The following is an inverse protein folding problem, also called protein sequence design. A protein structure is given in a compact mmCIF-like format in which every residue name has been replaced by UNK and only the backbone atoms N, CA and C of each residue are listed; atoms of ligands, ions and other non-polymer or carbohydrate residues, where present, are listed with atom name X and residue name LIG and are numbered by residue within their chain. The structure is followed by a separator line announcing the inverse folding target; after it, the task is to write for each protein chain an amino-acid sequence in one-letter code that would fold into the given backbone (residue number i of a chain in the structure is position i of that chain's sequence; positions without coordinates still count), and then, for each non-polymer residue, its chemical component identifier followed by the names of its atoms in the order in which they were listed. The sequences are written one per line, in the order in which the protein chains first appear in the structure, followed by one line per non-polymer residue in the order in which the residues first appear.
data_IF_572111276785
#
_entry.id   IF_572111276785
#
_cell.length_a   1.000
_cell.length_b   1.000
_cell.length_c   1.000
_cell.angle_alpha   90.00
_cell.angle_beta   90.00
_cell.angle_gamma   90.00
#
_symmetry.space_group_name_H-M   'P 1'
#
loop_
_entity.id
_entity.type
_entity.pdbx_description
1 polymer ?
#
# COMPACT_ATOMS: atom_id res chain seq x y z
N UNK A 1 18.20 15.25 3.99
CA UNK A 1 17.94 13.97 3.64
C UNK A 1 19.22 13.05 4.75
N UNK A 2 18.73 12.01 4.87
CA UNK A 2 18.76 11.14 5.87
C UNK A 2 19.46 10.12 4.71
N UNK A 3 20.68 9.48 5.23
CA UNK A 3 20.96 8.43 4.50
C UNK A 3 20.28 7.13 4.97
N UNK A 4 20.08 7.01 5.97
CA UNK A 4 19.13 6.01 6.92
C UNK A 4 17.88 5.52 6.16
N UNK A 5 17.14 7.06 5.80
CA UNK A 5 16.00 6.79 5.27
C UNK A 5 15.51 6.69 3.67
N UNK A 6 17.02 6.71 3.17
CA UNK A 6 17.21 6.49 1.64
C UNK A 6 17.31 5.18 1.82
N UNK A 7 18.29 4.34 2.09
CA UNK A 7 18.17 2.83 2.56
C UNK A 7 17.26 2.59 2.92
N UNK A 8 16.35 2.60 3.84
CA UNK A 8 15.16 2.25 4.43
C UNK A 8 14.07 2.48 3.00
N UNK A 9 13.85 3.84 2.70
CA UNK A 9 13.29 3.65 1.24
C UNK A 9 13.39 2.28 0.13
N UNK A 10 14.56 2.40 -0.23
CA UNK A 10 14.91 1.35 -1.31
C UNK A 10 14.33 -0.08 -0.95
N UNK A 11 14.74 -0.38 0.80
CA UNK A 11 14.66 -1.75 0.83
C UNK A 11 13.10 -1.63 0.71
N UNK A 12 12.30 -0.71 1.42
CA UNK A 12 10.57 -0.64 1.51
C UNK A 12 10.51 -1.09 -0.36
N UNK A 13 10.86 -0.25 -1.47
CA UNK A 13 10.41 -0.51 -2.89
C UNK A 13 11.14 -2.39 -3.62
N UNK A 14 11.91 -2.32 -2.58
CA UNK A 14 12.24 -3.90 -2.93
C UNK A 14 11.39 -4.88 -2.61
N UNK A 15 11.25 -4.97 -1.39
CA UNK A 15 9.90 -5.83 -0.81
C UNK A 15 8.89 -5.64 -1.56
N UNK A 16 8.60 -4.22 -2.11
CA UNK A 16 7.12 -3.76 -2.23
C UNK A 16 6.90 -4.74 -3.71
N UNK A 17 8.28 -4.52 -4.42
CA UNK A 17 8.38 -5.12 -5.51
C UNK A 17 8.28 -6.56 -5.69
N UNK A 18 8.97 -6.79 -4.83
CA UNK A 18 9.05 -8.80 -4.78
C UNK A 18 7.51 -9.27 -4.46
N UNK A 19 7.05 -8.41 -3.66
CA UNK A 19 5.26 -8.82 -3.43
C UNK A 19 4.66 -9.16 -4.62
N UNK A 20 4.88 -7.86 -5.46
CA UNK A 20 4.11 -7.51 -6.61
C UNK A 20 4.56 -9.17 -7.75
N UNK A 21 5.60 -9.30 -7.71
CA UNK A 21 5.94 -10.55 -8.30
C UNK A 21 5.73 -11.92 -8.06
N UNK A 22 5.61 -11.82 -6.86
CA UNK A 22 5.61 -13.31 -6.08
C UNK A 22 3.66 -13.38 -6.09
N UNK A 23 2.74 -12.18 -5.81
CA UNK A 23 0.94 -12.17 -6.47
C UNK A 23 0.99 -12.39 -7.45
N UNK A 24 1.74 -11.50 -8.57
CA UNK A 24 1.30 -12.29 -9.91
C UNK A 24 1.58 -13.95 -10.30
N UNK A 25 2.47 -14.23 -9.78
CA UNK A 25 3.37 -15.48 -9.83
C UNK A 25 2.08 -16.83 -9.47
N UNK A 26 1.37 -16.51 -8.34
CA UNK A 26 0.59 -16.83 -7.37
C UNK A 26 -0.68 -16.65 -8.16
N UNK A 27 -1.15 -15.52 -9.11
CA UNK A 27 -2.38 -15.36 -9.22
C UNK A 27 -2.50 -16.26 -10.60
N UNK A 28 -0.54 -16.79 -11.03
CA UNK A 28 -1.08 -17.27 -12.76
C UNK A 28 -0.95 -18.83 -12.38
N UNK A 29 -0.58 -19.33 -10.92
CA UNK A 29 -0.95 -20.45 -10.71
C UNK A 29 -1.97 -20.96 -10.12
N UNK A 30 -3.42 -19.82 -10.53
CA UNK A 30 -4.84 -20.54 -10.14
C UNK A 30 -5.15 -19.74 -8.37
N UNK A 31 -3.97 -19.40 -7.53
CA UNK A 31 -4.99 -18.90 -6.31
C UNK A 31 -5.47 -17.85 -6.10
N UNK A 32 -6.26 -17.81 -5.19
CA UNK A 32 -7.71 -17.31 -5.16
C UNK A 32 -6.51 -15.78 -4.18
N UNK A 33 -7.09 -14.75 -5.05
CA UNK A 33 -6.72 -13.33 -4.51
C UNK A 33 -6.59 -13.12 -3.09
N UNK A 34 -7.71 -13.61 -2.19
CA UNK A 34 -7.81 -13.72 -0.69
C UNK A 34 -6.86 -14.27 0.32
N UNK A 35 -6.33 -15.41 -1.24
CA UNK A 35 -5.29 -16.16 -0.26
C UNK A 35 -4.03 -15.56 -0.24
N UNK A 36 -4.08 -14.55 -1.70
CA UNK A 36 -2.44 -14.36 -1.43
C UNK A 36 -2.57 -13.22 -0.41
N UNK A 37 -3.60 -11.86 -0.49
CA UNK A 37 -3.77 -11.43 0.54
C UNK A 37 -3.54 -12.03 1.75
N UNK A 38 -4.31 -12.95 2.54
CA UNK A 38 -4.22 -13.30 3.65
C UNK A 38 -2.96 -13.65 4.09
N UNK A 39 -2.36 -14.55 3.59
CA UNK A 39 -0.68 -14.82 3.89
C UNK A 39 0.56 -13.70 3.42
N UNK A 40 0.33 -12.80 2.53
CA UNK A 40 0.74 -11.43 2.50
C UNK A 40 0.97 -10.79 3.79
N UNK A 41 -0.41 -10.30 4.43
CA UNK A 41 -0.40 -10.02 5.54
C UNK A 41 -0.20 -10.38 6.88
N UNK A 42 -0.30 -11.77 6.64
CA UNK A 42 -0.32 -12.61 7.92
C UNK A 42 1.56 -12.38 8.31
N UNK A 43 2.34 -13.36 7.09
CA UNK A 43 3.93 -12.58 7.54
C UNK A 43 3.85 -11.05 7.45
N UNK A 44 3.64 -10.47 6.73
CA UNK A 44 4.04 -8.99 7.00
C UNK A 44 3.76 -8.71 9.06
N UNK A 45 2.37 -9.19 9.54
CA UNK A 45 2.04 -9.61 11.20
C UNK A 45 3.55 -9.92 11.53
N UNK A 46 3.45 -10.90 11.43
CA UNK A 46 4.28 -11.90 12.06
C UNK A 46 5.78 -11.06 12.12
N UNK A 47 6.22 -10.09 11.23
CA UNK A 47 7.54 -9.75 10.88
C UNK A 47 7.46 -8.47 11.50
N UNK A 48 6.19 -7.56 11.91
CA UNK A 48 6.49 -6.51 12.68
C UNK A 48 5.91 -6.91 13.98
N UNK A 49 5.59 -8.04 14.99
CA UNK A 49 5.44 -8.25 15.99
C UNK A 49 6.67 -8.05 17.33
N UNK A 50 7.94 -8.32 16.97
CA UNK A 50 8.70 -8.16 17.72
C UNK A 50 8.99 -6.50 17.75
N UNK A 51 8.38 -6.07 16.82
CA UNK A 51 8.80 -4.35 16.86
C UNK A 51 7.45 -3.52 17.46
N UNK A 52 6.43 -3.94 17.51
CA UNK A 52 5.02 -3.86 18.14
C UNK A 52 5.16 -4.10 19.53
N UNK A 53 4.52 -2.71 20.29
CA UNK A 53 4.35 -2.58 21.43
C UNK A 53 3.10 -3.46 22.16
N UNK A 54 3.14 -4.65 22.27
CA UNK A 54 2.31 -5.48 22.45
C UNK A 54 1.52 -5.45 24.28
N UNK A 55 2.35 -4.67 24.94
CA UNK A 55 1.81 -4.21 26.08
C UNK A 55 0.84 -3.18 25.85
N UNK A 56 1.08 -2.00 25.26
CA UNK A 56 0.09 -0.94 25.16
C UNK A 56 -1.12 -1.06 24.20
N UNK A 57 -1.20 -2.49 23.52
CA UNK A 57 -2.54 -3.12 22.85
C UNK A 57 -3.39 -4.05 24.42
N UNK A 58 -2.34 -4.97 24.85
CA UNK A 58 -3.04 -5.47 25.60
C UNK A 58 -4.01 -4.18 26.62
N UNK A 59 -3.11 -3.16 27.18
CA UNK A 59 -3.60 -2.61 28.13
C UNK A 59 -5.04 -1.84 27.54
N UNK A 60 -5.01 -1.50 26.22
CA UNK A 60 -6.08 -0.72 25.68
C UNK A 60 -7.41 -1.92 25.60
N UNK A 61 -7.09 -3.27 25.51
CA UNK A 61 -8.49 -4.39 25.86
C UNK A 61 -8.71 -3.91 26.86
N UNK A 62 -7.68 -4.25 28.17
CA UNK A 62 -8.13 -4.66 29.68
C UNK A 62 -8.70 -3.33 29.86
N UNK A 63 -8.44 -2.20 29.56
CA UNK A 63 -8.91 -0.46 29.83
C UNK A 63 -10.32 -0.35 29.94
N UNK A 64 -11.00 -1.26 29.03
CA UNK A 64 -12.42 -1.29 28.20
C UNK A 64 -12.67 -0.03 27.38
N UNK A 65 -11.50 0.18 26.36
CA UNK A 65 -11.64 1.37 25.27
C UNK A 65 -12.12 -0.07 23.98
N UNK A 66 -12.95 -0.28 23.98
CA UNK A 66 -13.55 -1.21 23.31
C UNK A 66 -14.05 -1.12 21.96
N UNK A 67 -14.68 0.87 22.03
CA UNK A 67 -14.44 1.43 20.99
C UNK A 67 -13.47 1.80 19.99
N UNK A 68 -12.28 2.15 20.59
CA UNK A 68 -10.99 2.16 20.17
C UNK A 68 -10.44 1.26 19.51
N UNK A 69 -10.56 -0.01 19.81
CA UNK A 69 -10.14 -1.12 19.40
C UNK A 69 -10.36 -1.49 18.51
N UNK A 70 -12.01 -1.79 17.81
CA UNK A 70 -13.48 -1.56 16.58
C UNK A 70 -12.60 -0.63 16.07
N UNK A 71 -12.30 0.53 16.38
CA UNK A 71 -12.27 1.51 15.22
C UNK A 71 -10.74 1.55 14.64
N UNK A 72 -9.81 0.64 15.28
CA UNK A 72 -8.71 0.35 14.86
C UNK A 72 -8.51 -1.17 14.11
N UNK A 73 -9.69 -1.88 14.27
CA UNK A 73 -9.50 -2.68 13.59
C UNK A 73 -10.17 -2.50 12.47
N UNK A 74 -11.34 -2.07 12.27
CA UNK A 74 -12.19 -1.55 10.54
C UNK A 74 -10.65 -0.48 10.36
N UNK A 75 -10.03 0.08 11.02
CA UNK A 75 -9.29 1.32 10.22
C UNK A 75 -8.06 0.18 9.46
N UNK A 76 -7.82 -0.82 10.48
CA UNK A 76 -6.41 -1.78 9.54
C UNK A 76 -7.11 -3.12 8.10
N UNK A 77 -8.43 -3.29 8.40
CA UNK A 77 -8.83 -3.48 7.14
C UNK A 77 -9.60 -2.60 6.35
N UNK A 78 -9.48 -1.48 6.47
CA UNK A 78 -9.91 -0.53 5.24
C UNK A 78 -9.15 -0.01 4.85
N UNK A 79 -8.15 0.34 5.29
CA UNK A 79 -6.19 0.90 5.04
C UNK A 79 -5.60 0.22 4.25
N UNK A 80 -4.99 -1.06 5.05
CA UNK A 80 -4.36 -2.26 4.65
C UNK A 80 -4.71 -3.51 3.82
N UNK A 81 -6.28 -4.14 4.63
CA UNK A 81 -6.37 -5.82 3.45
C UNK A 81 -7.16 -5.35 2.96
N UNK A 82 -7.73 -4.35 2.70
CA UNK A 82 -8.92 -3.52 1.51
C UNK A 82 -7.64 -3.59 0.25
N UNK A 83 -6.42 -2.50 0.17
CA UNK A 83 -5.94 -2.28 -0.74
C UNK A 83 -5.13 -3.29 -1.40
N UNK A 84 -4.75 -4.23 -0.32
CA UNK A 84 -3.55 -5.13 -1.07
C UNK A 84 -4.76 -6.38 -1.51
N UNK A 85 -5.93 -6.68 -1.06
CA UNK A 85 -6.83 -7.48 -1.90
C UNK A 85 -7.40 -6.87 -3.02
N UNK A 86 -7.63 -5.92 -3.51
CA UNK A 86 -7.71 -5.33 -4.55
C UNK A 86 -6.68 -5.24 -5.45
N UNK A 87 -5.39 -4.73 -5.03
CA UNK A 87 -4.00 -4.98 -5.68
C UNK A 87 -3.56 -6.27 -6.22
N UNK A 88 -3.98 -7.44 -4.86
CA UNK A 88 -3.60 -9.06 -5.78
C UNK A 88 -5.16 -9.63 -6.98
N UNK A 89 -5.66 -8.90 -6.94
CA UNK A 89 -6.97 -9.14 -7.64
C UNK A 89 -6.95 -8.55 -8.93
N UNK A 90 -6.23 -7.19 -8.91
CA UNK A 90 -5.51 -6.75 -10.22
C UNK A 90 -4.76 -7.35 -11.39
N UNK A 91 -4.14 -8.31 -9.98
CA UNK A 91 -2.76 -8.94 -10.81
C UNK A 91 -3.39 -10.03 -11.88
N UNK A 92 -4.76 -10.40 -11.57
CA UNK A 92 -6.06 -11.50 -12.48
C UNK A 92 -5.82 -10.78 -13.59
N UNK A 93 -6.08 -9.68 -14.25
CA UNK A 93 -6.41 -8.68 -15.28
C UNK A 93 -5.40 -8.36 -16.06
N UNK A 94 -4.15 -8.16 -15.56
CA UNK A 94 -2.99 -6.92 -15.84
C UNK A 94 -1.41 -7.58 -15.62
N UNK A 95 -0.72 -7.07 -16.26
CA UNK A 95 1.04 -7.50 -15.62
C UNK A 95 1.14 -6.79 -14.23
N UNK A 96 2.73 -7.21 -13.50
CA UNK A 96 2.43 -6.52 -12.35
C UNK A 96 3.16 -5.62 -12.56
N UNK A 97 3.84 -4.96 -13.46
CA UNK A 97 4.76 -3.72 -14.01
C UNK A 97 3.13 -2.74 -14.01
N UNK A 98 2.25 -2.80 -14.99
CA UNK A 98 1.07 -2.17 -15.30
C UNK A 98 0.10 -1.92 -13.60
N UNK A 99 0.13 -2.88 -13.27
CA UNK A 99 -0.25 -2.77 -11.90
C UNK A 99 0.41 -2.04 -10.79
N UNK A 100 1.51 -2.16 -10.91
CA UNK A 100 2.24 -0.88 -10.08
C UNK A 100 2.68 0.32 -10.81
N UNK A 101 2.46 0.22 -12.08
CA UNK A 101 2.83 1.93 -12.38
C UNK A 101 1.32 2.62 -12.11
N UNK A 102 0.10 1.68 -12.38
CA UNK A 102 -1.20 2.40 -11.67
C UNK A 102 -1.27 2.59 -9.95
N UNK A 103 -0.47 1.80 -9.44
CA UNK A 103 -0.81 2.12 -7.91
C UNK A 103 0.11 3.19 -7.65
N UNK A 104 1.09 3.57 -8.36
CA UNK A 104 1.91 5.01 -8.10
C UNK A 104 1.33 5.98 -8.47
N UNK A 105 0.05 6.19 -8.61
CA UNK A 105 -0.79 7.30 -8.39
C UNK A 105 -1.55 7.74 -7.24
N UNK A 106 -1.35 6.40 -6.40
CA UNK A 106 -1.54 6.66 -4.91
C UNK A 106 -1.16 8.08 -4.13
N UNK A 107 -0.16 8.26 -4.11
CA UNK A 107 0.64 9.69 -4.33
C UNK A 107 -0.15 11.07 -4.52
N UNK A 108 -0.52 10.67 -5.85
CA UNK A 108 -1.05 11.75 -6.65
C UNK A 108 -2.60 11.88 -5.64
N UNK A 109 -3.03 11.28 -5.74
CA UNK A 109 -4.50 11.21 -4.67
C UNK A 109 -4.39 11.82 -3.79
N UNK A 110 -3.06 10.97 -2.88
CA UNK A 110 -2.95 11.85 -1.18
C UNK A 110 -2.85 13.37 -1.22
N UNK A 111 -2.25 13.92 -2.67
CA UNK A 111 -1.67 15.27 -2.40
C UNK A 111 -2.75 15.88 -2.89
N UNK A 112 -4.04 15.41 -3.75
CA UNK A 112 -5.24 16.28 -4.04
C UNK A 112 -6.14 16.13 -2.41
N UNK A 113 -6.52 15.16 -2.01
CA UNK A 113 -7.34 14.79 -0.89
C UNK A 113 -6.28 15.59 0.31
N UNK A 114 -5.59 15.83 0.57
CA UNK A 114 -4.58 16.82 1.68
C UNK A 114 -4.95 18.05 1.19
N UNK A 115 -4.48 18.19 -0.17
CA UNK A 115 -4.85 19.85 -0.38
C UNK A 115 -6.12 20.62 -0.12
N UNK A 116 -7.27 19.63 -1.21
CA UNK A 116 -8.58 19.79 -0.70
C UNK A 116 -9.23 19.70 0.88
N UNK A 117 -8.70 19.11 1.64
CA UNK A 117 -9.10 18.46 2.60
C UNK A 117 -8.91 19.33 4.29
N UNK A 118 -7.18 19.44 3.63
CA UNK A 118 -6.53 20.00 4.98
C UNK A 118 -5.98 21.56 4.46
N UNK A 119 -6.53 21.95 3.26
CA UNK A 119 -6.12 23.44 2.42
C UNK A 119 -3.94 23.22 2.69
N UNK A 120 -3.82 22.12 2.39
CA UNK A 120 -2.69 22.24 2.05
C UNK A 120 -1.61 23.04 1.00
N UNK A 121 -0.94 23.37 1.01
CA UNK A 121 -0.80 24.23 -0.62
C UNK A 121 0.67 22.76 -0.79
N UNK A 122 0.63 22.09 -2.16
CA UNK A 122 1.60 21.12 -2.34
C UNK A 122 3.22 22.11 -2.95
N UNK A 123 3.97 21.73 -2.43
CA UNK A 123 5.08 22.34 -2.95
C UNK A 123 5.42 21.90 -4.97
N UNK A 124 6.37 23.17 -5.46
CA UNK A 124 6.77 22.74 -6.64
C UNK A 124 7.22 21.42 -7.15
N UNK A 125 8.07 20.42 -6.08
CA UNK A 125 8.61 19.64 -6.47
C UNK A 125 7.18 18.51 -6.56
N UNK A 126 6.52 18.17 -5.41
CA UNK A 126 5.34 17.80 -5.38
C UNK A 126 4.57 17.97 -6.81
N UNK A 127 4.05 18.99 -7.39
CA UNK A 127 3.51 18.86 -8.22
C UNK A 127 4.61 18.53 -9.68
N UNK A 128 5.54 18.55 -9.55
CA UNK A 128 6.30 18.21 -10.78
C UNK A 128 6.21 16.68 -10.65
N UNK A 129 6.77 16.07 -9.83
CA UNK A 129 6.20 14.79 -9.69
C UNK A 129 4.70 14.21 -9.81
N UNK A 130 4.10 14.93 -9.50
CA UNK A 130 2.44 14.13 -9.83
C UNK A 130 2.12 14.47 -11.17
N UNK A 131 2.85 15.54 -12.48
CA UNK A 131 2.81 15.51 -13.33
C UNK A 131 3.64 14.43 -13.87
N UNK A 132 4.61 13.87 -13.37
CA UNK A 132 5.50 12.76 -14.06
C UNK A 132 4.69 11.36 -14.00
N UNK A 133 4.01 11.37 -12.75
CA UNK A 133 3.21 10.22 -12.67
C UNK A 133 2.14 9.87 -13.43
N UNK A 134 1.39 10.96 -13.83
CA UNK A 134 0.35 11.47 -14.76
C UNK A 134 0.27 11.06 -15.77
N UNK A 135 2.18 11.43 -16.37
CA UNK A 135 2.07 11.03 -17.71
C UNK A 135 2.49 9.54 -18.07
N UNK A 136 3.55 8.94 -16.68
CA UNK A 136 3.31 7.60 -17.25
C UNK A 136 2.37 6.66 -17.25
N UNK A 137 1.19 7.43 -16.38
CA UNK A 137 -0.36 6.71 -16.22
C UNK A 137 -0.79 6.91 -17.44
N UNK A 138 -0.74 7.64 -18.24
CA UNK A 138 -1.30 8.01 -19.36
C UNK A 138 -0.60 7.10 -20.97
N UNK A 139 0.79 6.94 -20.48
CA UNK A 139 1.51 6.61 -21.58
C UNK A 139 1.14 5.05 -21.83
N UNK A 140 1.12 4.44 -20.03
CA UNK A 140 0.77 3.12 -20.30
C UNK A 140 -0.69 2.38 -20.65
N UNK A 141 -1.23 3.66 -20.96
CA UNK A 141 -2.79 3.39 -21.62
C UNK A 141 -3.14 3.48 -22.84
N UNK A 142 -1.78 4.76 -23.30
CA UNK A 142 -1.94 4.43 -25.24
C UNK A 142 -1.19 3.68 -25.48
N UNK A 143 -0.10 2.11 -24.99
CA UNK A 143 0.44 1.10 -25.67
C UNK A 143 -0.63 0.41 -25.82
N UNK A 144 -2.20 0.65 -24.87
CA UNK A 144 -2.74 -0.10 -24.89
C UNK A 144 -3.82 -0.49 -26.15
N UNK A 145 -4.42 0.32 -27.09
CA UNK A 145 -5.00 0.74 -28.29
C UNK A 145 -4.64 0.69 -28.62
#
# INVERSE_FOLDING_TARGET
WSVRGIVCGLLACFFYASYSLVSKRMTQKNYHFLTITFYGTLFSGMTMLPFSNIHSLSSMIVSGQRTTFFILIIHALVSSVLPYALYSLSMRYMEAGKASILASSEPAAAMLFGAVLYAETPGILSICGLCFTITAVILLNYERN
#
